data_IF_142214233094
#
_entry.id   IF_142214233094
#
_cell.length_a   1.000
_cell.length_b   1.000
_cell.length_c   1.000
_cell.angle_alpha   90.00
_cell.angle_beta   90.00
_cell.angle_gamma   90.00
#
_symmetry.space_group_name_H-M   'P 1'
#
loop_
_entity.id
_entity.type
_entity.pdbx_description
1 polymer ?
#
# COMPACT_ATOMS: atom_id res chain seq x y z
N UNK A 1 57.34 19.09 15.33
CA UNK A 1 57.07 17.27 15.57
C UNK A 1 55.43 17.76 15.56
N UNK A 2 54.59 18.89 16.37
CA UNK A 2 53.01 18.48 16.65
C UNK A 2 52.46 19.12 15.47
N UNK A 3 52.86 19.92 14.36
CA UNK A 3 52.01 19.81 12.51
C UNK A 3 51.46 18.69 12.27
N UNK A 4 52.38 17.55 12.44
CA UNK A 4 51.78 16.52 12.03
C UNK A 4 50.64 15.67 12.85
N UNK A 5 50.60 15.67 13.84
CA UNK A 5 49.45 15.47 14.76
C UNK A 5 48.18 16.46 14.57
N UNK A 6 48.63 17.44 14.79
CA UNK A 6 47.13 18.57 13.85
C UNK A 6 46.58 18.39 12.48
N UNK A 7 47.77 17.95 11.24
CA UNK A 7 46.74 17.31 10.16
C UNK A 7 46.18 15.94 10.17
N UNK A 8 46.88 15.49 11.27
CA UNK A 8 46.52 13.86 11.61
C UNK A 8 44.84 13.85 12.16
N UNK A 9 44.60 14.74 13.13
CA UNK A 9 43.42 14.94 13.68
C UNK A 9 42.22 15.71 12.47
N UNK A 10 42.87 16.49 11.63
CA UNK A 10 41.71 17.16 10.89
C UNK A 10 41.44 15.76 9.83
N UNK A 11 42.27 14.66 8.99
CA UNK A 11 42.16 13.97 8.49
C UNK A 11 40.82 13.38 9.02
N UNK A 12 41.32 12.49 10.39
CA UNK A 12 40.57 11.40 11.11
C UNK A 12 39.27 12.57 11.06
N UNK A 13 38.93 13.67 11.45
CA UNK A 13 37.56 14.23 11.33
C UNK A 13 36.66 14.61 10.14
N UNK A 14 37.62 14.56 9.31
CA UNK A 14 37.24 14.58 7.96
C UNK A 14 36.35 13.57 6.94
N UNK A 15 37.87 12.56 7.41
CA UNK A 15 37.17 10.53 7.50
C UNK A 15 35.58 10.31 8.03
N UNK A 16 35.43 10.66 9.64
CA UNK A 16 34.40 11.02 9.68
C UNK A 16 33.11 11.16 9.69
N UNK A 17 33.43 12.92 9.55
CA UNK A 17 31.99 13.31 8.66
C UNK A 17 31.59 12.66 7.24
N UNK A 18 32.81 12.50 6.52
CA UNK A 18 32.66 11.87 5.23
C UNK A 18 31.55 10.60 5.33
N UNK A 19 32.18 9.49 6.40
CA UNK A 19 31.18 8.34 6.70
C UNK A 19 29.93 8.64 7.35
N UNK A 20 29.65 9.71 8.23
CA UNK A 20 28.49 10.23 8.55
C UNK A 20 27.26 10.15 7.65
N UNK A 21 27.90 11.16 6.44
CA UNK A 21 27.22 11.48 5.09
C UNK A 21 27.00 10.23 4.73
N UNK A 22 27.78 9.40 4.26
CA UNK A 22 27.33 8.60 3.28
C UNK A 22 26.55 7.25 4.41
N UNK A 23 26.49 7.24 5.40
CA UNK A 23 25.72 6.20 6.40
C UNK A 23 24.17 6.77 6.78
N UNK A 24 24.09 8.07 6.87
CA UNK A 24 22.93 9.01 6.69
C UNK A 24 22.05 9.03 4.99
N UNK A 25 22.74 9.24 4.05
CA UNK A 25 22.58 8.65 2.53
C UNK A 25 21.90 7.01 2.65
N UNK A 26 22.64 6.15 3.26
CA UNK A 26 22.05 4.99 2.98
C UNK A 26 20.91 4.83 3.72
N UNK A 27 20.80 4.70 5.16
CA UNK A 27 19.75 4.98 6.07
C UNK A 27 18.42 5.48 5.82
N UNK A 28 18.37 7.08 5.06
CA UNK A 28 17.73 7.72 4.16
C UNK A 28 17.14 7.06 2.88
N UNK A 29 17.69 6.58 2.12
CA UNK A 29 17.49 5.17 1.03
C UNK A 29 16.78 4.30 1.49
N UNK A 30 17.45 3.40 3.00
CA UNK A 30 17.11 2.20 3.26
C UNK A 30 15.42 2.30 3.89
N UNK A 31 15.14 3.57 4.38
CA UNK A 31 13.82 3.87 5.31
C UNK A 31 13.19 4.59 4.22
N UNK A 32 13.01 5.11 3.02
CA UNK A 32 12.35 5.44 1.86
C UNK A 32 11.93 4.24 1.13
N UNK A 33 12.60 3.27 1.05
CA UNK A 33 11.92 1.95 0.49
C UNK A 33 10.72 1.15 1.59
N UNK A 34 10.86 1.37 2.77
CA UNK A 34 10.47 0.67 3.60
C UNK A 34 9.09 1.49 3.90
N UNK A 35 8.91 2.84 3.37
CA UNK A 35 7.78 3.53 3.52
C UNK A 35 7.31 3.89 2.49
N UNK A 36 7.51 3.55 1.33
CA UNK A 36 7.26 3.49 -0.07
C UNK A 36 5.63 2.15 -0.08
N UNK A 37 6.58 1.28 0.33
CA UNK A 37 6.19 -0.15 0.13
C UNK A 37 4.41 0.36 1.03
N UNK A 38 4.66 0.52 1.68
CA UNK A 38 3.62 0.80 3.03
C UNK A 38 2.39 2.24 2.49
N UNK A 39 2.93 3.18 1.85
CA UNK A 39 2.20 3.64 0.85
C UNK A 39 1.38 3.54 -0.27
N UNK A 40 2.26 2.10 -0.85
CA UNK A 40 1.55 1.49 -2.16
C UNK A 40 0.50 0.50 -1.44
N UNK A 41 0.71 0.01 -0.33
CA UNK A 41 -0.30 -1.42 -0.02
C UNK A 41 -1.55 -0.20 0.51
N UNK A 42 -1.63 0.65 1.39
CA UNK A 42 -2.35 1.32 1.96
C UNK A 42 -3.49 2.14 0.93
N UNK A 43 -2.58 2.50 -0.29
CA UNK A 43 -3.31 3.02 -1.56
C UNK A 43 -4.32 1.84 -2.20
N UNK A 44 -3.61 0.31 -2.43
CA UNK A 44 -4.39 -0.32 -2.91
C UNK A 44 -5.75 -0.83 -2.18
N UNK A 45 -5.57 -0.88 -0.47
CA UNK A 45 -6.20 -1.54 -0.06
C UNK A 45 -7.28 -0.46 0.17
N UNK A 46 -7.12 0.92 0.29
CA UNK A 46 -8.36 1.61 0.37
C UNK A 46 -9.10 1.41 -0.68
N UNK A 47 -8.55 1.44 -2.06
CA UNK A 47 -9.21 1.62 -3.37
C UNK A 47 -10.30 0.30 -3.22
N UNK A 48 -9.78 -0.82 -2.68
CA UNK A 48 -9.94 -2.19 -2.75
C UNK A 48 -11.54 -1.75 -1.49
N UNK A 49 -11.53 -1.07 -0.67
CA UNK A 49 -12.42 -0.99 0.18
C UNK A 49 -13.76 0.00 0.00
N UNK A 50 -12.84 0.76 -1.07
CA UNK A 50 -14.18 1.64 -1.89
C UNK A 50 -15.12 1.28 -2.75
N UNK A 51 -14.32 0.27 -3.48
CA UNK A 51 -14.94 -0.80 -4.42
C UNK A 51 -15.71 -1.83 -3.97
N UNK A 52 -15.39 -2.28 -2.69
CA UNK A 52 -16.88 -3.09 -1.72
C UNK A 52 -17.82 -2.08 -1.29
N UNK A 53 -17.34 -0.92 -1.30
CA UNK A 53 -18.87 -0.13 -0.86
C UNK A 53 -19.46 0.15 -1.58
N UNK A 54 -18.86 0.19 -3.03
CA UNK A 54 -19.90 0.93 -4.43
C UNK A 54 -20.57 -0.84 -4.47
N UNK A 55 -19.49 -1.87 -4.57
CA UNK A 55 -20.65 -2.91 -4.65
C UNK A 55 -21.93 -3.30 -3.96
N UNK A 56 -21.39 -3.02 -2.53
CA UNK A 56 -22.28 -3.00 -1.50
C UNK A 56 -23.56 -2.01 -1.70
N UNK A 57 -23.47 -0.90 -2.35
CA UNK A 57 -24.54 -0.04 -2.63
C UNK A 57 -25.23 -0.52 -4.01
N UNK A 58 -24.90 -0.91 -4.48
CA UNK A 58 -24.91 -1.46 -6.24
C UNK A 58 -26.10 -2.48 -5.87
N UNK A 59 -25.35 -3.39 -4.78
CA UNK A 59 -26.60 -4.72 -4.77
C UNK A 59 -27.96 -4.46 -3.89
N UNK A 60 -27.60 -4.11 -2.90
CA UNK A 60 -28.51 -2.87 -1.78
C UNK A 60 -29.66 -1.41 -3.30
N UNK A 61 -29.24 -1.46 -3.66
CA UNK A 61 -30.28 -0.87 -4.74
C UNK A 61 -31.30 -1.85 -5.65
N UNK A 62 -30.00 -2.50 -6.26
CA UNK A 62 -31.10 -3.38 -7.19
C UNK A 62 -32.19 -4.13 -6.53
N UNK A 63 -31.86 -5.00 -5.26
CA UNK A 63 -32.39 -5.88 -4.16
C UNK A 63 -34.01 -4.69 -3.91
N UNK A 64 -33.52 -3.58 -3.76
CA UNK A 64 -34.39 -2.55 -3.33
C UNK A 64 -35.12 -2.19 -4.29
N UNK A 65 -35.47 -2.43 -5.68
CA UNK A 65 -35.93 -2.26 -6.94
C UNK A 65 -36.37 -3.32 -7.43
N UNK A 66 -36.20 -4.44 -6.95
CA UNK A 66 -36.94 -5.29 -7.26
C UNK A 66 -37.94 -5.95 -6.64
N UNK A 67 -38.99 -6.75 -6.90
CA UNK A 67 -40.10 -7.59 -6.16
C UNK A 67 -39.44 -8.58 -5.60
N UNK A 68 -39.64 -9.24 -4.20
CA UNK A 68 -39.67 -10.78 -3.81
C UNK A 68 -39.35 -12.03 -4.65
N UNK A 69 -40.68 -11.77 -5.37
CA UNK A 69 -40.53 -13.39 -6.47
C UNK A 69 -39.33 -12.87 -7.35
N UNK A 70 -39.03 -11.65 -8.00
CA UNK A 70 -37.96 -11.48 -9.04
C UNK A 70 -36.54 -11.80 -8.30
N UNK A 71 -36.39 -11.13 -7.02
CA UNK A 71 -34.97 -11.86 -6.53
C UNK A 71 -35.13 -13.95 -6.27
N UNK A 72 -36.29 -13.99 -5.90
CA UNK A 72 -36.25 -15.51 -5.84
C UNK A 72 -35.65 -16.64 -7.03
N UNK A 73 -36.51 -15.89 -8.13
CA UNK A 73 -35.96 -16.46 -9.22
C UNK A 73 -34.59 -16.21 -10.04
N UNK A 74 -33.82 -14.94 -10.04
CA UNK A 74 -32.75 -14.90 -9.56
C UNK A 74 -31.92 -15.57 -9.21
N UNK A 75 -31.99 -15.50 -7.74
CA UNK A 75 -31.21 -16.89 -6.74
C UNK A 75 -31.25 -18.17 -7.54
N UNK A 76 -32.64 -18.57 -7.84
CA UNK A 76 -32.84 -19.86 -8.12
C UNK A 76 -32.60 -20.20 -9.70
N UNK A 77 -32.07 -19.25 -10.18
CA UNK A 77 -31.46 -19.27 -11.57
C UNK A 77 -29.89 -19.86 -11.65
N UNK A 78 -28.90 -18.39 -10.50
CA UNK A 78 -27.50 -18.22 -10.44
C UNK A 78 -27.42 -19.79 -9.52
N UNK A 79 -28.27 -20.68 -8.89
CA UNK A 79 -27.65 -21.84 -7.90
C UNK A 79 -27.98 -22.74 -9.27
N UNK A 80 -28.90 -22.98 -9.82
CA UNK A 80 -28.61 -24.48 -11.18
C UNK A 80 -27.84 -23.69 -12.44
N UNK A 81 -27.51 -22.87 -12.23
CA UNK A 81 -26.48 -22.44 -13.45
C UNK A 81 -24.87 -22.52 -12.90
N UNK A 82 -25.00 -22.67 -11.18
CA UNK A 82 -23.93 -22.81 -10.24
C UNK A 82 -23.24 -21.64 -9.65
N UNK A 83 -23.32 -20.94 -9.22
CA UNK A 83 -22.86 -19.39 -8.48
C UNK A 83 -21.76 -19.26 -9.39
N UNK A 84 -21.77 -18.40 -10.15
CA UNK A 84 -20.22 -17.92 -10.84
C UNK A 84 -19.94 -16.75 -10.07
N UNK A 85 -18.44 -16.69 -9.54
CA UNK A 85 -18.45 -15.50 -8.97
C UNK A 85 -17.47 -14.67 -9.73
N UNK A 86 -18.18 -13.49 -10.16
CA UNK A 86 -17.57 -12.15 -10.56
C UNK A 86 -18.40 -11.90 -12.10
N UNK A 87 -19.53 -11.52 -12.00
CA UNK A 87 -20.35 -10.60 -13.25
C UNK A 87 -20.52 -9.20 -13.24
N UNK A 88 -20.01 -8.61 -12.55
CA UNK A 88 -19.20 -6.82 -12.74
C UNK A 88 -18.71 -6.55 -12.18
#
# INVERSE_FOLDING_TARGET
MFAWLERFKTLALAALAASAVVLLAYLRGRSVGSRAERQGRDTQINRQADQARHEVRDVQHQTAGMDDAAIADELKRDWVRGARPGGR
#
